data_IF_466565457851
#
_entry.id   IF_466565457851
#
_cell.length_a   1.000
_cell.length_b   1.000
_cell.length_c   1.000
_cell.angle_alpha   90.00
_cell.angle_beta   90.00
_cell.angle_gamma   90.00
#
_symmetry.space_group_name_H-M   'P 1'
#
loop_
_entity.id
_entity.type
_entity.pdbx_description
1 polymer ?
#
# COMPACT_ATOMS: atom_id res chain seq x y z
N UNK A 1 -5.26 31.34 9.45
CA UNK A 1 -4.45 30.35 10.26
C UNK A 1 -5.60 29.76 11.88
N UNK A 2 -6.31 30.38 12.16
CA UNK A 2 -7.27 29.72 12.15
C UNK A 2 -8.27 29.29 11.86
N UNK A 3 -8.48 29.02 10.72
CA UNK A 3 -9.41 28.39 9.97
C UNK A 3 -8.79 27.22 9.41
N UNK A 4 -7.30 27.21 9.31
CA UNK A 4 -6.64 25.90 8.88
C UNK A 4 -6.56 24.75 10.07
N UNK A 5 -6.06 25.35 11.41
CA UNK A 5 -6.17 24.68 12.58
C UNK A 5 -7.20 23.99 12.74
N UNK A 6 -8.57 24.99 12.63
CA UNK A 6 -9.53 24.09 12.78
C UNK A 6 -10.20 23.22 11.82
N UNK A 7 -9.69 23.46 10.46
CA UNK A 7 -10.13 21.96 9.45
C UNK A 7 -9.12 20.87 9.66
N UNK A 8 -7.65 21.42 9.97
CA UNK A 8 -7.00 20.43 10.54
C UNK A 8 -7.11 19.39 11.86
N UNK A 9 -7.86 20.20 13.02
CA UNK A 9 -8.20 19.78 13.87
C UNK A 9 -9.62 18.45 13.53
N UNK A 10 -10.64 19.11 12.70
CA UNK A 10 -11.76 18.98 12.16
C UNK A 10 -11.08 17.13 11.36
N UNK A 11 -10.32 17.53 10.37
CA UNK A 11 -9.84 16.23 9.79
C UNK A 11 -9.22 15.36 10.63
N UNK A 12 -8.27 16.00 11.61
CA UNK A 12 -7.87 14.99 12.49
C UNK A 12 -8.91 14.04 13.52
N UNK A 13 -10.50 14.81 13.77
CA UNK A 13 -11.46 14.38 14.50
C UNK A 13 -12.11 13.21 13.89
N UNK A 14 -12.65 13.57 12.51
CA UNK A 14 -13.39 12.93 11.84
C UNK A 14 -12.69 11.63 11.13
N UNK A 15 -11.64 11.82 10.41
CA UNK A 15 -10.59 11.09 9.45
C UNK A 15 -10.16 9.83 10.22
N UNK A 16 -9.63 10.17 11.68
CA UNK A 16 -9.19 8.82 12.70
C UNK A 16 -10.59 8.10 13.12
N UNK A 17 -11.95 8.46 13.26
CA UNK A 17 -13.20 7.75 13.05
C UNK A 17 -13.60 7.26 12.22
N UNK A 18 -13.33 7.59 10.78
CA UNK A 18 -13.56 6.89 9.43
C UNK A 18 -12.68 5.73 9.55
N UNK A 19 -11.87 5.99 9.80
CA UNK A 19 -10.72 5.27 9.31
C UNK A 19 -10.40 3.23 9.83
N UNK A 20 -10.53 3.18 11.34
CA UNK A 20 -10.98 2.38 11.44
C UNK A 20 -12.11 1.37 10.94
N UNK A 21 -13.31 2.07 10.28
CA UNK A 21 -14.39 1.36 9.88
C UNK A 21 -14.65 1.79 8.39
N UNK A 22 -13.52 2.53 7.79
CA UNK A 22 -13.43 2.04 6.28
C UNK A 22 -12.04 0.81 6.13
N UNK A 23 -10.99 0.34 6.69
CA UNK A 23 -10.24 -0.54 7.38
C UNK A 23 -10.99 -1.93 7.03
N UNK A 24 -11.87 -1.61 8.52
CA UNK A 24 -12.88 -3.36 8.62
C UNK A 24 -13.51 -3.46 7.10
N UNK A 25 -14.31 -2.53 6.63
CA UNK A 25 -14.91 -2.98 5.29
C UNK A 25 -14.17 -3.14 4.03
N UNK A 26 -12.84 -2.44 4.26
CA UNK A 26 -11.93 -2.66 3.39
C UNK A 26 -11.57 -4.35 3.38
N UNK A 27 -11.48 -4.69 4.85
CA UNK A 27 -10.58 -5.94 4.95
C UNK A 27 -11.90 -7.22 4.39
N UNK A 28 -12.79 -6.53 5.27
CA UNK A 28 -14.42 -7.36 5.08
C UNK A 28 -14.15 -7.69 3.27
N UNK A 29 -14.34 -6.95 2.32
CA UNK A 29 -13.67 -6.95 0.98
C UNK A 29 -13.02 -7.95 0.31
N UNK A 30 -12.04 -7.70 0.53
CA UNK A 30 -11.15 -8.73 0.31
C UNK A 30 -10.82 -10.30 1.06
N UNK A 31 -11.14 -10.22 2.70
CA UNK A 31 -11.36 -11.22 3.37
C UNK A 31 -11.74 -12.89 2.09
N UNK A 32 -12.72 -12.84 2.00
CA UNK A 32 -13.19 -13.72 1.11
C UNK A 32 -12.31 -14.53 -0.24
N UNK A 33 -11.64 -13.87 -0.35
CA UNK A 33 -10.58 -14.34 -1.72
C UNK A 33 -9.01 -14.90 -1.09
N UNK A 34 -8.85 -13.87 -0.19
CA UNK A 34 -7.87 -14.26 0.47
C UNK A 34 -7.92 -15.60 1.29
N UNK A 35 -9.07 -15.81 1.92
CA UNK A 35 -9.11 -17.67 3.07
C UNK A 35 -9.26 -18.37 1.83
N UNK A 36 -9.71 -17.93 0.66
CA UNK A 36 -9.94 -19.65 -0.46
C UNK A 36 -8.52 -19.26 -0.86
N UNK A 37 -8.00 -18.36 -1.18
CA UNK A 37 -6.39 -18.84 -1.57
C UNK A 37 -5.38 -18.95 -0.85
N UNK A 38 -5.75 -18.74 0.78
CA UNK A 38 -4.31 -18.84 1.94
C UNK A 38 -5.38 -20.70 2.15
N UNK A 39 -6.39 -20.96 1.98
CA UNK A 39 -6.58 -22.71 1.62
C UNK A 39 -6.33 -23.07 0.94
N UNK A 40 -6.34 -22.81 -0.36
CA UNK A 40 -5.49 -23.65 -1.70
C UNK A 40 -4.06 -23.52 -1.53
N UNK A 41 -3.65 -22.65 -0.73
CA UNK A 41 -2.29 -22.94 -0.47
C UNK A 41 -1.87 -23.86 0.11
N UNK A 42 -2.13 -23.90 1.46
CA UNK A 42 -2.38 -25.20 2.58
C UNK A 42 -2.61 -26.19 1.76
N UNK A 43 -3.93 -26.63 1.18
CA UNK A 43 -3.89 -27.58 0.38
C UNK A 43 -2.67 -28.02 -0.76
N UNK A 44 -2.44 -27.38 -1.12
CA UNK A 44 -0.84 -27.68 -2.29
C UNK A 44 0.11 -27.43 -1.45
N UNK A 45 0.33 -27.25 -0.51
CA UNK A 45 2.11 -27.21 0.64
C UNK A 45 2.33 -25.92 -0.36
N UNK A 46 2.03 -25.19 -0.72
CA UNK A 46 2.79 -23.73 -1.41
C UNK A 46 2.22 -22.26 -0.62
N UNK A 47 3.19 -21.83 -0.90
CA UNK A 47 2.78 -19.92 -0.16
C UNK A 47 3.39 -18.96 -0.84
N UNK A 48 2.24 -18.00 -1.26
CA UNK A 48 2.61 -16.60 -1.81
C UNK A 48 2.77 -15.46 -0.61
N UNK A 49 3.97 -15.38 -0.97
CA UNK A 49 4.73 -14.06 0.15
C UNK A 49 4.21 -12.98 -0.81
N UNK A 50 4.10 -12.84 -1.64
CA UNK A 50 3.68 -11.21 -2.56
C UNK A 50 2.24 -11.50 -2.26
N UNK A 51 1.16 -12.29 -2.33
CA UNK A 51 -0.50 -11.83 -2.10
C UNK A 51 -0.31 -11.99 -0.47
N UNK A 52 0.35 -12.72 0.01
CA UNK A 52 0.12 -12.15 2.00
C UNK A 52 0.63 -10.61 2.10
N UNK A 53 1.83 -9.99 1.80
CA UNK A 53 1.99 -9.10 2.01
C UNK A 53 0.62 -7.85 1.27
N UNK A 54 0.93 -8.28 -0.08
CA UNK A 54 -0.46 -7.42 -1.18
C UNK A 54 -1.89 -7.52 0.13
N UNK A 55 -2.22 -8.53 0.23
CA UNK A 55 -3.58 -8.61 1.36
C UNK A 55 -3.40 -8.27 2.46
N UNK A 56 -2.13 -7.74 3.22
CA UNK A 56 -2.09 -6.76 4.37
C UNK A 56 -1.92 -5.07 3.83
N UNK A 57 -1.76 -5.14 2.84
CA UNK A 57 -1.67 -3.66 2.15
C UNK A 57 -2.76 -2.94 1.63
N UNK A 58 -2.88 -3.78 0.53
CA UNK A 58 -4.47 -3.46 -0.02
C UNK A 58 -5.05 -2.42 1.06
N UNK A 59 -5.93 -3.26 1.79
CA UNK A 59 -7.12 -2.80 2.71
C UNK A 59 -6.36 -1.84 3.13
N UNK A 60 -5.13 -1.64 3.88
CA UNK A 60 -4.92 -0.58 4.49
C UNK A 60 -4.92 1.27 3.56
N UNK A 61 -4.57 0.63 2.40
CA UNK A 61 -4.16 1.84 1.19
C UNK A 61 -5.68 2.22 0.63
N UNK A 62 -6.74 1.15 0.97
CA UNK A 62 -7.97 1.33 0.67
C UNK A 62 -8.54 2.63 1.34
N UNK A 63 -8.27 2.02 3.13
CA UNK A 63 -9.33 2.70 3.88
C UNK A 63 -8.44 4.03 4.36
N UNK A 64 -7.27 4.14 3.81
CA UNK A 64 -6.69 5.73 4.10
C UNK A 64 -7.63 6.49 3.22
N UNK A 65 -7.61 6.23 1.56
CA UNK A 65 -8.28 6.81 0.76
C UNK A 65 -9.14 7.20 0.84
N UNK A 66 -10.36 6.18 1.48
CA UNK A 66 -11.97 6.37 2.04
C UNK A 66 -12.07 7.05 3.11
N UNK A 67 -11.00 7.62 4.14
CA UNK A 67 -11.04 8.28 4.94
C UNK A 67 -10.29 9.39 4.63
N UNK A 68 -9.73 9.83 3.75
CA UNK A 68 -9.01 10.82 3.53
C UNK A 68 -10.58 11.85 2.70
N UNK A 69 -11.09 11.55 1.99
CA UNK A 69 -12.31 11.74 1.68
C UNK A 69 -13.12 12.66 2.72
N UNK A 70 -13.39 11.72 3.57
CA UNK A 70 -15.11 12.17 4.75
C UNK A 70 -15.65 12.43 3.88
N UNK A 71 -16.93 13.84 4.20
CA UNK A 71 -18.13 13.72 3.61
C UNK A 71 -18.07 15.20 2.56
N UNK A 72 -16.68 15.06 2.53
CA UNK A 72 -16.44 16.95 1.95
C UNK A 72 -16.67 16.20 0.53
N UNK A 73 -17.18 17.23 -0.75
CA UNK A 73 -17.67 17.14 -1.87
C UNK A 73 -16.42 18.20 -2.47
N UNK A 74 -15.50 19.03 -1.58
CA UNK A 74 -14.39 19.36 -2.86
C UNK A 74 -13.18 19.55 -1.67
N UNK A 75 -11.94 19.31 -1.86
CA UNK A 75 -10.75 18.92 -1.41
C UNK A 75 -9.91 20.11 -1.91
N UNK A 76 -9.52 20.91 -0.51
CA UNK A 76 -8.64 21.96 -1.05
C UNK A 76 -7.32 21.80 -1.00
N UNK A 77 -6.29 22.33 -1.43
CA UNK A 77 -5.02 21.91 -2.16
C UNK A 77 -4.28 21.59 -0.95
N UNK A 78 -4.07 21.78 0.51
CA UNK A 78 -3.68 21.65 1.32
C UNK A 78 -3.96 19.85 1.63
N UNK A 79 -5.53 20.04 1.36
CA UNK A 79 -5.81 18.28 1.76
C UNK A 79 -5.51 17.41 0.80
N UNK A 80 -4.95 18.02 -0.80
CA UNK A 80 -4.38 17.08 -1.63
C UNK A 80 -3.49 16.60 -1.59
N UNK A 81 -2.52 17.61 -0.90
CA UNK A 81 -0.56 17.42 -0.54
C UNK A 81 -0.99 16.48 0.34
N UNK A 82 -1.71 16.18 1.29
CA UNK A 82 -1.42 15.40 2.30
C UNK A 82 -2.01 14.30 1.74
N UNK A 83 -3.14 14.04 1.41
CA UNK A 83 -3.20 12.76 0.54
C UNK A 83 -2.32 12.10 -0.02
N UNK A 84 -1.81 13.02 -0.85
CA UNK A 84 -0.59 12.61 -2.15
C UNK A 84 0.84 12.27 -1.20
N UNK A 85 1.12 13.11 -0.08
CA UNK A 85 2.03 12.50 0.99
C UNK A 85 1.73 11.20 1.33
N UNK A 86 1.01 11.03 2.36
CA UNK A 86 0.40 9.61 2.84
C UNK A 86 0.46 8.25 1.88
N UNK A 87 -0.51 8.64 0.91
CA UNK A 87 -0.15 7.74 -0.41
C UNK A 87 1.16 7.24 -0.85
N UNK A 88 1.82 8.23 -0.71
CA UNK A 88 3.03 7.94 -1.23
C UNK A 88 3.91 6.95 -0.19
N UNK A 89 3.86 7.18 1.07
CA UNK A 89 4.53 6.68 2.17
C UNK A 89 3.90 5.01 2.16
N UNK A 90 2.58 5.28 2.17
CA UNK A 90 2.15 3.36 1.62
C UNK A 90 2.40 2.77 0.77
N UNK A 91 2.81 3.71 -0.24
CA UNK A 91 3.12 3.20 -1.75
C UNK A 91 4.73 2.74 -2.08
N UNK A 92 5.97 3.29 -1.07
CA UNK A 92 6.88 3.31 -1.12
C UNK A 92 7.47 2.13 -0.22
N UNK A 93 6.52 2.17 0.84
CA UNK A 93 6.63 0.71 1.96
C UNK A 93 6.24 -0.44 1.27
N UNK A 94 5.04 -0.09 0.74
CA UNK A 94 5.25 -1.72 -0.77
C UNK A 94 6.03 -1.68 -1.16
N UNK A 95 7.07 -0.90 -1.75
CA UNK A 95 8.09 -0.91 -2.69
C UNK A 95 9.17 -1.30 -2.36
N UNK A 96 9.36 -0.51 -1.08
CA UNK A 96 10.65 -1.60 -0.37
C UNK A 96 10.18 -3.43 0.40
N UNK A 97 8.99 -3.34 0.65
CA UNK A 97 8.58 -4.46 0.40
C UNK A 97 9.01 -5.32 -0.16
N UNK A 98 8.31 -5.23 -1.85
CA UNK A 98 8.51 -6.15 -2.82
C UNK A 98 10.08 -6.03 -2.87
N UNK A 99 10.86 -5.23 -2.70
CA UNK A 99 12.46 -5.13 -3.62
C UNK A 99 13.03 -6.12 -2.05
N UNK A 100 12.91 -6.15 -0.84
CA UNK A 100 13.09 -7.56 0.05
C UNK A 100 13.21 -8.49 -0.30
N UNK A 101 12.09 -8.94 -1.06
CA UNK A 101 11.53 -10.11 -1.96
C UNK A 101 12.73 -10.74 -3.12
N UNK A 102 13.52 -9.40 -3.42
CA UNK A 102 14.30 -9.74 -4.91
C UNK A 102 15.93 -9.50 -4.22
N UNK A 103 15.65 -9.82 -2.51
CA UNK A 103 17.78 -10.06 -2.27
C UNK A 103 17.66 -11.72 -2.70
N UNK A 104 17.11 -12.77 -2.37
CA UNK A 104 17.05 -13.71 -2.54
C UNK A 104 16.78 -14.15 -4.44
N UNK A 105 17.48 -14.86 -4.85
CA UNK A 105 17.16 -15.21 -6.36
C UNK A 105 16.42 -16.49 -6.08
N UNK A 106 15.64 -16.90 -5.24
CA UNK A 106 14.28 -17.46 -5.09
C UNK A 106 13.36 -16.57 -4.12
N UNK A 107 12.46 -16.35 -4.26
CA UNK A 107 11.39 -15.95 -3.48
C UNK A 107 10.67 -16.86 -3.27
N UNK A 108 10.03 -16.76 -2.15
CA UNK A 108 8.17 -17.63 -1.19
C UNK A 108 6.97 -17.39 -2.07
N UNK A 109 7.54 -17.35 -3.29
CA UNK A 109 6.45 -16.80 -4.11
C UNK A 109 5.72 -18.74 -4.92
N UNK A 110 4.63 -18.55 -5.71
CA UNK A 110 4.47 -19.64 -6.18
C UNK A 110 5.41 -20.14 -7.43
N UNK A 111 6.08 -18.92 -8.35
CA UNK A 111 7.21 -19.36 -8.93
C UNK A 111 8.29 -18.36 -8.33
N UNK A 112 9.01 -19.22 -7.91
CA UNK A 112 10.51 -18.55 -7.48
C UNK A 112 11.13 -17.20 -7.76
N UNK A 113 10.94 -17.54 -9.47
CA UNK A 113 11.84 -16.39 -10.15
C UNK A 113 10.98 -15.59 -10.79
N UNK A 114 9.65 -14.87 -10.09
CA UNK A 114 9.31 -14.01 -11.00
C UNK A 114 9.70 -12.77 -10.33
N UNK A 115 9.62 -12.47 -9.22
CA UNK A 115 9.82 -11.59 -8.34
C UNK A 115 11.01 -11.41 -9.18
N UNK A 116 12.50 -11.51 -9.36
CA UNK A 116 13.53 -11.53 -9.66
C UNK A 116 13.35 -10.85 -11.19
N UNK A 117 12.46 -11.62 -11.97
CA UNK A 117 12.48 -11.71 -13.60
C UNK A 117 11.77 -9.99 -13.73
N UNK A 118 10.85 -9.74 -12.54
CA UNK A 118 10.36 -8.13 -12.38
C UNK A 118 11.20 -7.05 -11.79
N UNK A 119 12.17 -7.42 -11.46
CA UNK A 119 12.97 -6.79 -10.85
C UNK A 119 13.73 -6.33 -11.51
N UNK A 120 14.51 -6.85 -12.83
CA UNK A 120 15.72 -6.57 -13.62
C UNK A 120 15.10 -5.20 -14.04
N UNK A 121 14.05 -4.89 -15.06
CA UNK A 121 13.94 -3.45 -15.32
C UNK A 121 13.68 -2.19 -14.48
N UNK A 122 13.10 -2.86 -13.27
CA UNK A 122 13.24 -1.72 -12.24
C UNK A 122 14.54 -1.18 -11.61
N UNK A 123 15.42 -2.66 -11.56
CA UNK A 123 16.88 -2.23 -11.32
C UNK A 123 17.30 -1.49 -12.21
N UNK A 124 16.94 -0.93 -13.75
CA UNK A 124 17.64 -0.31 -14.72
C UNK A 124 17.05 1.04 -14.67
N UNK A 125 15.85 1.00 -14.26
CA UNK A 125 15.32 2.22 -13.64
C UNK A 125 16.17 3.37 -12.42
N UNK A 126 16.57 2.27 -11.65
CA UNK A 126 16.89 2.61 -9.96
C UNK A 126 18.63 3.36 -10.68
N UNK A 127 19.35 2.39 -11.36
CA UNK A 127 20.91 2.94 -11.83
C UNK A 127 20.64 4.57 -12.33
N UNK A 128 19.52 4.55 -13.44
CA UNK A 128 19.77 5.57 -14.18
C UNK A 128 19.29 6.41 -13.24
N UNK A 129 18.41 6.72 -12.31
CA UNK A 129 18.56 7.81 -10.54
C UNK A 129 19.40 7.82 -10.35
N UNK A 130 19.80 6.84 -9.99
CA UNK A 130 21.11 6.90 -8.97
C UNK A 130 21.98 7.54 -9.78
N UNK A 131 22.76 7.38 -10.71
CA UNK A 131 23.59 7.89 -11.84
C UNK A 131 23.30 9.64 -12.09
N UNK A 132 22.06 10.15 -12.21
CA UNK A 132 21.49 11.50 -12.34
C UNK A 132 21.48 11.93 -11.27
N UNK A 133 21.39 11.06 -10.12
CA UNK A 133 21.42 11.98 -8.54
C UNK A 133 22.61 12.14 -7.85
N UNK A 134 23.86 11.36 -8.09
CA UNK A 134 25.29 11.03 -7.95
C UNK A 134 26.29 12.51 -8.86
N UNK A 135 26.11 12.84 -9.87
CA UNK A 135 26.09 13.80 -11.02
C UNK A 135 25.52 15.13 -10.97
#
# INVERSE_FOLDING_TARGET
>A
KLRALIADARRRQHGTEEYPAALKLAQESVAPTLRIIRNSEREAGMHSELLSRLGEWLPDCMAYLVAANGAATDLEADALREIERGLAEKVFVLIQSILQMGVTRRSACYDPVLISERLDPVMDLADVIAKTRSG
#
